data_IF_799606528977
#
_entry.id   IF_799606528977
#
_cell.length_a   1.000
_cell.length_b   1.000
_cell.length_c   1.000
_cell.angle_alpha   90.00
_cell.angle_beta   90.00
_cell.angle_gamma   90.00
#
_symmetry.space_group_name_H-M   'P 1'
#
loop_
_entity.id
_entity.type
_entity.pdbx_description
1 polymer ?
#
# COMPACT_ATOMS: atom_id res chain seq x y z
N UNK A 1 30.03 -27.83 -34.89
CA UNK A 1 29.66 -27.22 -33.99
C UNK A 1 28.35 -27.50 -32.73
N UNK A 2 28.53 -27.71 -31.29
CA UNK A 2 27.55 -28.21 -30.35
C UNK A 2 27.55 -26.67 -30.02
N UNK A 3 25.90 -26.52 -30.00
CA UNK A 3 25.63 -25.12 -28.92
C UNK A 3 25.66 -24.96 -27.76
N UNK A 4 26.59 -24.23 -26.90
CA UNK A 4 26.23 -24.93 -25.57
C UNK A 4 24.80 -24.11 -25.30
N UNK A 5 24.86 -25.17 -23.88
CA UNK A 5 23.47 -24.76 -23.26
C UNK A 5 23.75 -23.92 -22.62
N UNK A 6 23.24 -22.28 -21.91
CA UNK A 6 23.10 -21.34 -21.27
C UNK A 6 22.62 -22.03 -19.91
N UNK A 7 23.67 -22.78 -19.02
CA UNK A 7 22.74 -23.77 -17.59
C UNK A 7 22.99 -22.72 -16.79
N UNK A 8 22.15 -21.89 -16.63
CA UNK A 8 22.19 -20.80 -15.81
C UNK A 8 21.51 -22.14 -14.16
N UNK A 9 22.26 -21.63 -13.32
CA UNK A 9 21.68 -22.52 -12.22
C UNK A 9 20.21 -21.93 -11.89
N UNK A 10 19.79 -23.45 -11.73
CA UNK A 10 18.61 -23.32 -11.53
C UNK A 10 18.45 -22.05 -9.72
N UNK A 11 18.01 -21.20 -9.75
CA UNK A 11 18.11 -20.63 -8.37
C UNK A 11 16.84 -21.43 -7.61
N UNK A 12 16.95 -21.86 -6.22
CA UNK A 12 16.13 -22.72 -5.82
C UNK A 12 14.67 -22.02 -5.96
N UNK A 13 13.01 -22.62 -5.86
CA UNK A 13 12.13 -22.33 -6.97
C UNK A 13 11.78 -21.70 -5.27
N UNK A 14 10.85 -21.02 -4.92
CA UNK A 14 10.18 -20.57 -4.01
C UNK A 14 8.86 -20.13 -4.71
N UNK A 15 7.55 -20.19 -3.82
CA UNK A 15 6.06 -19.83 -4.05
C UNK A 15 6.23 -18.54 -4.84
N UNK A 16 6.42 -17.69 -4.75
CA UNK A 16 6.79 -16.05 -5.71
C UNK A 16 7.25 -16.34 -6.95
N UNK A 17 8.39 -17.12 -7.24
CA UNK A 17 9.10 -17.50 -8.42
C UNK A 17 7.69 -18.29 -9.03
N UNK A 18 7.09 -19.13 -8.59
CA UNK A 18 6.59 -20.05 -9.31
C UNK A 18 4.79 -19.16 -9.52
N UNK A 19 4.66 -18.38 -9.19
CA UNK A 19 3.61 -17.38 -9.56
C UNK A 19 3.98 -16.61 -10.57
N UNK A 20 5.28 -15.85 -10.74
CA UNK A 20 5.17 -14.87 -11.47
C UNK A 20 5.89 -15.66 -12.70
N UNK A 21 6.46 -16.88 -12.78
CA UNK A 21 6.71 -18.18 -13.98
C UNK A 21 5.14 -18.23 -14.59
N UNK A 22 4.07 -18.58 -13.82
CA UNK A 22 3.37 -19.16 -14.39
C UNK A 22 2.07 -18.25 -15.11
N UNK A 23 2.26 -16.61 -14.34
CA UNK A 23 1.72 -15.42 -15.06
C UNK A 23 2.75 -15.26 -16.17
N UNK A 24 3.93 -15.20 -16.58
CA UNK A 24 4.90 -14.84 -17.56
C UNK A 24 4.34 -15.77 -18.73
N UNK A 25 4.44 -17.29 -18.45
CA UNK A 25 4.08 -18.22 -19.34
C UNK A 25 2.53 -18.20 -20.10
N UNK A 26 1.67 -18.03 -18.87
CA UNK A 26 0.26 -17.46 -19.38
C UNK A 26 -0.33 -15.90 -20.36
N UNK A 27 1.51 -15.40 -20.42
CA UNK A 27 0.94 -13.72 -20.32
C UNK A 27 0.06 -12.55 -20.36
N UNK A 28 -0.15 -13.22 -18.57
CA UNK A 28 -0.71 -12.89 -17.90
C UNK A 28 -1.30 -11.11 -17.87
N UNK A 29 0.17 -10.26 -17.90
CA UNK A 29 0.15 -9.25 -18.22
C UNK A 29 0.85 -8.84 -19.81
N UNK A 30 1.42 -9.51 -20.56
CA UNK A 30 1.55 -9.26 -22.07
C UNK A 30 1.19 -8.29 -22.42
N UNK A 31 -0.12 -7.77 -22.63
CA UNK A 31 -1.05 -7.02 -23.26
C UNK A 31 -0.79 -5.43 -22.20
N UNK A 32 -0.91 -5.29 -21.29
CA UNK A 32 -0.37 -4.40 -20.68
C UNK A 32 0.02 -2.87 -21.17
N UNK A 33 -0.30 -1.86 -21.05
CA UNK A 33 0.21 -0.59 -21.69
C UNK A 33 0.90 0.33 -20.53
N UNK A 34 1.61 1.15 -20.86
CA UNK A 34 2.14 1.99 -19.66
C UNK A 34 2.72 3.45 -19.78
N UNK A 35 1.69 4.18 -19.56
CA UNK A 35 1.96 5.24 -19.70
C UNK A 35 2.90 6.60 -19.53
N UNK A 36 4.46 5.71 -18.92
CA UNK A 36 5.30 6.33 -18.60
C UNK A 36 5.45 6.73 -16.87
N UNK A 37 4.42 7.08 -16.53
CA UNK A 37 4.21 7.51 -15.03
C UNK A 37 3.02 6.69 -14.27
N UNK A 38 3.19 6.93 -13.24
CA UNK A 38 1.66 6.72 -12.40
C UNK A 38 0.14 7.40 -13.25
N UNK A 39 -0.37 6.27 -13.16
CA UNK A 39 -2.17 7.47 -13.98
C UNK A 39 -3.23 6.13 -13.97
N UNK A 40 -3.84 6.74 -14.27
CA UNK A 40 -5.32 5.90 -14.68
C UNK A 40 -5.80 4.80 -15.93
N UNK A 41 -6.37 4.12 -16.07
CA UNK A 41 -7.00 3.64 -17.31
C UNK A 41 -6.23 4.21 -18.40
N UNK A 42 -7.11 5.57 -18.64
CA UNK A 42 -6.79 6.07 -19.64
C UNK A 42 -5.31 6.70 -20.11
N UNK A 43 -4.48 6.89 -18.69
CA UNK A 43 -3.51 7.64 -18.93
C UNK A 43 -2.43 6.06 -19.60
N UNK A 44 -2.35 4.93 -18.89
CA UNK A 44 -1.69 3.81 -19.20
C UNK A 44 -2.20 3.67 -21.13
N UNK A 45 -3.68 3.39 -20.92
CA UNK A 45 -4.29 2.95 -22.75
C UNK A 45 -3.39 3.55 -23.65
N UNK A 46 -3.26 5.05 -23.27
CA UNK A 46 -2.18 5.77 -24.72
C UNK A 46 -0.96 5.32 -24.98
N UNK A 47 -0.23 4.91 -23.74
CA UNK A 47 1.31 4.78 -23.49
C UNK A 47 1.30 3.37 -24.73
N UNK A 48 2.60 3.03 -25.16
CA UNK A 48 3.26 2.03 -25.74
C UNK A 48 3.05 0.34 -24.71
N UNK A 49 3.18 -1.14 -25.15
CA UNK A 49 3.01 -1.98 -24.60
C UNK A 49 3.90 -1.67 -22.86
N UNK A 50 4.02 -2.05 -22.20
CA UNK A 50 4.89 -2.05 -21.02
C UNK A 50 5.96 -3.10 -21.52
N UNK A 51 7.16 -2.57 -21.08
CA UNK A 51 8.34 -3.05 -21.72
C UNK A 51 8.94 -3.67 -20.18
N UNK A 52 8.37 -3.74 -19.26
CA UNK A 52 8.72 -4.60 -18.08
C UNK A 52 7.65 -5.96 -17.69
N UNK A 53 8.17 -6.53 -17.77
CA UNK A 53 7.51 -7.81 -17.80
C UNK A 53 6.95 -8.23 -16.34
N UNK A 54 7.44 -7.71 -15.40
CA UNK A 54 6.92 -7.32 -13.93
C UNK A 54 7.36 -6.47 -13.35
N UNK A 55 6.34 -5.75 -12.68
CA UNK A 55 6.58 -4.50 -11.61
C UNK A 55 6.52 -4.88 -9.75
N UNK A 56 7.01 -4.90 -9.79
CA UNK A 56 6.78 -4.95 -7.60
C UNK A 56 7.25 -3.93 -7.39
N UNK A 57 7.09 -3.23 -6.13
CA UNK A 57 7.23 -2.40 -5.15
C UNK A 57 7.82 -2.82 -3.71
N UNK A 58 8.33 -1.51 -3.28
CA UNK A 58 9.22 -1.52 -1.55
C UNK A 58 8.20 -0.39 -1.34
N UNK A 59 7.53 -0.41 -0.55
CA UNK A 59 6.78 1.02 0.16
C UNK A 59 6.72 1.02 1.79
N UNK A 60 7.85 1.35 2.33
CA UNK A 60 8.07 2.00 3.34
C UNK A 60 7.43 3.17 4.34
N UNK A 61 6.73 3.37 5.09
CA UNK A 61 6.48 4.60 5.85
C UNK A 61 7.47 4.79 6.47
N UNK A 62 7.73 6.38 6.02
CA UNK A 62 8.82 7.20 6.77
C UNK A 62 8.45 7.57 7.59
N UNK A 63 8.73 6.88 9.12
CA UNK A 63 8.05 7.30 10.09
C UNK A 63 9.61 6.47 11.12
N UNK A 64 10.59 6.39 11.07
CA UNK A 64 11.59 5.73 11.49
C UNK A 64 12.91 4.62 10.55
N UNK A 65 14.12 4.34 10.89
CA UNK A 65 15.17 3.22 10.13
C UNK A 65 14.21 2.29 10.00
N UNK A 66 14.77 1.67 8.94
CA UNK A 66 14.49 0.31 8.62
C UNK A 66 15.45 -0.48 9.41
N UNK A 67 15.03 -1.96 9.73
CA UNK A 67 15.55 -3.16 10.15
C UNK A 67 16.05 -4.02 9.37
N UNK A 68 16.76 -5.17 9.72
CA UNK A 68 16.89 -6.15 8.85
C UNK A 68 15.34 -7.10 8.28
N UNK A 69 14.32 -7.00 8.79
CA UNK A 69 13.12 -7.19 8.50
C UNK A 69 12.19 -6.90 7.68
N UNK A 70 12.82 -5.13 7.10
CA UNK A 70 12.87 -4.45 5.76
C UNK A 70 13.89 -4.91 4.49
N UNK A 71 15.02 -5.30 4.95
CA UNK A 71 15.98 -5.71 4.01
C UNK A 71 15.88 -6.95 3.47
N UNK A 72 15.14 -7.83 4.32
CA UNK A 72 14.40 -8.79 3.51
C UNK A 72 13.59 -8.29 2.49
N UNK A 73 12.51 -7.66 2.70
CA UNK A 73 11.23 -6.78 1.61
C UNK A 73 11.79 -6.50 0.56
N UNK A 74 13.34 -5.67 0.77
CA UNK A 74 13.72 -5.13 -0.40
C UNK A 74 14.32 -6.15 -1.10
N UNK A 75 15.13 -6.80 -0.69
CA UNK A 75 15.86 -7.82 -1.47
C UNK A 75 15.01 -8.76 -2.30
N UNK A 76 13.92 -9.17 -1.48
CA UNK A 76 12.73 -9.63 -2.20
C UNK A 76 12.17 -8.92 -3.78
N UNK A 77 11.79 -7.96 -3.10
CA UNK A 77 11.15 -7.33 -4.36
C UNK A 77 11.68 -6.82 -5.40
N UNK A 78 13.17 -6.07 -5.16
CA UNK A 78 14.19 -5.68 -6.02
C UNK A 78 14.93 -6.72 -6.87
N UNK A 79 14.92 -8.21 -5.97
CA UNK A 79 15.41 -9.08 -6.62
C UNK A 79 14.55 -10.02 -7.57
N UNK A 80 13.45 -9.98 -7.06
CA UNK A 80 12.36 -11.03 -8.32
C UNK A 80 12.14 -9.97 -9.33
N UNK A 81 12.43 -8.50 -9.20
CA UNK A 81 11.85 -7.32 -10.72
C UNK A 81 13.36 -7.90 -11.58
N UNK A 82 14.45 -7.59 -10.57
CA UNK A 82 15.94 -7.82 -11.33
C UNK A 82 15.91 -9.47 -12.30
N UNK A 83 15.58 -10.30 -11.39
CA UNK A 83 15.89 -11.77 -11.88
C UNK A 83 14.84 -12.21 -13.47
N UNK A 84 13.61 -11.19 -12.96
CA UNK A 84 12.43 -11.62 -14.27
C UNK A 84 12.40 -9.99 -15.38
N UNK A 85 13.59 -9.48 -15.41
CA UNK A 85 13.46 -8.39 -16.34
C UNK A 85 12.56 -7.08 -16.08
N UNK A 86 11.96 -7.28 -14.96
CA UNK A 86 10.57 -6.20 -14.68
C UNK A 86 11.76 -4.82 -13.75
N UNK A 87 10.42 -4.57 -13.26
CA UNK A 87 11.09 -2.94 -12.50
C UNK A 87 10.65 -2.83 -10.96
N UNK A 88 11.54 -2.47 -10.07
CA UNK A 88 10.80 -2.54 -8.40
C UNK A 88 10.76 -0.97 -8.38
N UNK A 89 9.69 -0.58 -7.73
CA UNK A 89 9.30 0.98 -7.14
C UNK A 89 9.81 0.90 -6.13
N UNK A 90 10.76 2.28 -5.48
CA UNK A 90 10.19 2.58 -3.96
C UNK A 90 8.90 3.82 -4.05
N UNK A 91 7.94 3.50 -3.36
CA UNK A 91 6.91 4.42 -3.04
C UNK A 91 7.30 4.68 -1.38
N UNK A 92 6.96 6.05 -0.86
CA UNK A 92 6.95 6.27 0.32
C UNK A 92 5.36 5.87 0.77
N UNK A 93 4.59 5.44 1.96
CA UNK A 93 3.32 5.51 2.27
C UNK A 93 3.29 6.19 3.15
N UNK A 94 3.49 7.32 2.88
CA UNK A 94 3.36 8.87 3.65
C UNK A 94 1.74 8.98 3.70
N UNK A 95 1.03 8.85 4.38
CA UNK A 95 -0.39 9.15 4.52
C UNK A 95 -0.73 9.60 5.79
N UNK A 96 0.48 9.67 7.10
CA UNK A 96 0.19 9.91 8.09
C UNK A 96 1.02 11.09 8.68
N UNK A 97 0.31 12.72 8.48
CA UNK A 97 0.82 13.67 8.49
C UNK A 97 2.12 13.82 9.83
N UNK A 98 1.34 13.08 10.90
CA UNK A 98 1.81 13.62 12.03
C UNK A 98 3.53 12.63 12.12
N UNK A 99 3.53 11.83 11.74
CA UNK A 99 4.73 10.89 11.89
C UNK A 99 5.90 10.58 10.86
N UNK A 100 6.10 11.27 9.46
CA UNK A 100 6.54 11.41 8.90
C UNK A 100 7.56 12.77 9.01
N UNK A 101 8.93 12.23 8.52
CA UNK A 101 10.16 13.16 8.68
C UNK A 101 11.10 12.90 7.48
N UNK A 102 11.80 13.55 7.02
CA UNK A 102 12.87 13.65 5.65
C UNK A 102 13.96 13.20 6.42
N UNK A 103 14.14 13.16 7.31
CA UNK A 103 15.40 12.56 7.88
C UNK A 103 15.10 10.85 7.32
N UNK A 104 14.38 10.10 7.50
CA UNK A 104 13.39 8.82 7.61
C UNK A 104 13.74 8.69 6.17
N UNK A 105 13.09 9.79 5.12
CA UNK A 105 13.22 9.28 3.67
C UNK A 105 14.66 8.78 3.25
N UNK A 106 15.25 10.18 3.48
CA UNK A 106 17.13 9.70 3.13
C UNK A 106 17.19 8.87 3.77
N UNK A 107 17.34 8.42 5.15
CA UNK A 107 17.99 6.85 5.64
C UNK A 107 17.48 5.62 4.60
N UNK A 108 16.36 5.93 4.53
CA UNK A 108 15.31 4.87 3.63
C UNK A 108 16.10 4.77 2.28
N UNK A 109 16.26 5.77 1.46
CA UNK A 109 17.19 5.82 0.09
C UNK A 109 18.59 5.36 0.31
N UNK A 110 19.12 5.92 0.85
CA UNK A 110 20.43 5.18 1.46
C UNK A 110 20.37 3.95 1.55
N UNK A 111 19.54 3.44 2.43
CA UNK A 111 19.40 1.51 2.83
C UNK A 111 19.41 0.53 1.64
N UNK A 112 18.42 1.49 0.62
CA UNK A 112 18.04 0.98 -0.68
C UNK A 112 19.32 0.35 -1.43
N UNK A 113 20.16 1.38 -1.81
CA UNK A 113 21.12 1.95 -2.46
C UNK A 113 22.59 1.08 -1.44
N UNK A 114 22.65 1.07 -0.65
CA UNK A 114 23.19 -0.27 0.23
C UNK A 114 23.50 -1.38 0.25
N UNK A 115 22.01 -1.67 0.13
CA UNK A 115 21.56 -2.90 -0.42
C UNK A 115 21.97 -3.11 -2.09
N UNK A 116 22.57 -2.34 -2.29
CA UNK A 116 22.97 -2.65 -4.21
C UNK A 116 21.53 -2.37 -4.90
N UNK A 117 20.80 -2.18 -4.29
CA UNK A 117 19.71 -1.75 -5.23
C UNK A 117 18.98 -0.11 -5.55
N UNK A 118 18.57 -0.19 -6.76
CA UNK A 118 18.11 0.85 -7.64
C UNK A 118 16.41 1.31 -8.13
N UNK A 119 16.07 1.60 -8.13
CA UNK A 119 14.67 2.03 -8.71
C UNK A 119 15.02 3.04 -10.16
N UNK A 120 16.36 3.24 -10.35
CA UNK A 120 16.09 3.61 -11.84
C UNK A 120 16.58 3.00 -12.87
N UNK A 121 15.42 2.88 -13.81
CA UNK A 121 15.26 1.93 -15.22
C UNK A 121 15.22 2.88 -16.50
N UNK A 122 16.17 2.65 -17.52
CA UNK A 122 15.80 3.53 -18.46
C UNK A 122 15.82 4.82 -18.37
N UNK A 123 16.51 5.06 -17.67
CA UNK A 123 17.07 6.81 -17.57
C UNK A 123 15.35 7.70 -16.55
N UNK A 124 14.63 6.65 -16.68
CA UNK A 124 13.40 7.17 -15.54
C UNK A 124 13.48 6.58 -14.16
N UNK A 125 13.23 7.28 -13.20
CA UNK A 125 12.82 7.20 -11.81
C UNK A 125 11.95 6.73 -11.50
N UNK A 126 11.72 5.32 -10.44
CA UNK A 126 10.35 4.93 -10.11
C UNK A 126 10.13 4.97 -8.62
N UNK A 127 10.63 6.50 -8.45
CA UNK A 127 10.03 6.61 -6.47
C UNK A 127 8.64 7.32 -6.76
N UNK A 128 8.17 6.95 -5.94
CA UNK A 128 7.02 8.05 -5.67
C UNK A 128 6.74 8.11 -4.47
N UNK A 129 5.32 8.74 -4.22
CA UNK A 129 4.70 9.10 -2.53
C UNK A 129 3.60 8.91 -2.78
N UNK A 130 3.02 8.20 -1.60
CA UNK A 130 1.33 8.09 -1.74
C UNK A 130 0.59 9.20 -1.20
N UNK A 131 1.14 10.25 -1.54
CA UNK A 131 0.44 11.51 -1.26
C UNK A 131 0.46 12.28 -2.98
N UNK A 132 1.23 12.00 -3.33
CA UNK A 132 0.87 12.31 -5.22
C UNK A 132 -0.22 12.02 -5.57
N UNK A 133 -1.21 11.10 -5.09
CA UNK A 133 -2.47 10.16 -5.33
C UNK A 133 -3.19 10.46 -4.86
N UNK A 134 -3.45 11.73 -3.47
CA UNK A 134 -4.34 12.11 -3.08
C UNK A 134 -5.85 12.43 -3.57
N UNK A 135 -5.50 13.77 -4.55
CA UNK A 135 -6.22 13.58 -5.54
C UNK A 135 -7.57 12.87 -6.18
N UNK A 136 -6.49 11.48 -6.95
CA UNK A 136 -7.20 10.44 -7.17
C UNK A 136 -8.06 9.87 -6.40
N UNK A 137 -7.55 9.19 -4.94
CA UNK A 137 -8.11 8.71 -4.26
C UNK A 137 -9.32 9.18 -3.36
N UNK A 138 -9.41 10.52 -3.84
CA UNK A 138 -10.32 11.73 -3.21
C UNK A 138 -11.71 11.47 -4.43
N UNK A 139 -11.39 11.21 -5.40
CA UNK A 139 -12.39 11.11 -6.98
C UNK A 139 -12.82 9.60 -6.84
N UNK A 140 -12.26 8.26 -6.37
CA UNK A 140 -12.27 7.27 -5.84
C UNK A 140 -13.17 7.30 -5.12
N UNK A 141 -13.12 7.80 -4.01
CA UNK A 141 -13.93 8.14 -2.75
C UNK A 141 -15.25 8.70 -3.03
N UNK A 142 -15.28 9.58 -4.13
CA UNK A 142 -16.58 10.20 -4.74
C UNK A 142 -17.08 9.24 -5.13
N UNK A 143 -16.41 8.47 -6.07
CA UNK A 143 -16.80 7.64 -7.18
C UNK A 143 -17.86 5.97 -5.80
N UNK A 144 -16.81 6.24 -5.11
CA UNK A 144 -17.38 4.70 -4.51
C UNK A 144 -18.73 5.49 -3.07
N UNK A 145 -18.64 6.71 -3.12
CA UNK A 145 -19.91 7.06 -2.51
C UNK A 145 -20.96 7.07 -3.11
N UNK A 146 -20.98 7.62 -4.75
CA UNK A 146 -21.62 8.13 -5.62
C UNK A 146 -22.56 6.91 -5.76
N UNK A 147 -21.71 5.29 -6.11
CA UNK A 147 -22.28 4.18 -6.34
C UNK A 147 -23.41 3.63 -5.51
N UNK A 148 -23.11 4.36 -3.91
CA UNK A 148 -24.12 3.91 -2.91
C UNK A 148 -22.92 2.47 -2.46
N UNK A 149 -21.11 2.51 -2.27
CA UNK A 149 -20.55 1.49 -1.82
C UNK A 149 -19.48 2.27 -0.30
N UNK A 150 -20.36 3.27 -0.04
CA UNK A 150 -19.63 3.78 0.48
C UNK A 150 -20.33 5.17 1.15
N UNK A 151 -20.02 5.06 2.98
CA UNK A 151 -20.65 6.03 3.50
C UNK A 151 -19.61 6.69 4.53
N UNK A 152 -20.47 8.03 5.27
CA UNK A 152 -19.76 8.75 5.88
C UNK A 152 -20.59 8.37 7.37
N UNK A 153 -19.67 7.78 8.32
CA UNK A 153 -20.34 6.96 9.96
C UNK A 153 -19.68 8.57 10.57
N UNK A 154 -20.72 8.98 11.45
CA UNK A 154 -20.47 9.83 12.29
C UNK A 154 -20.42 9.54 13.90
N UNK A 155 -20.51 7.99 14.09
CA UNK A 155 -20.22 7.24 14.88
C UNK A 155 -18.84 7.65 16.22
N UNK A 156 -18.66 7.79 17.10
CA UNK A 156 -17.77 7.85 17.82
C UNK A 156 -16.49 6.07 17.96
N UNK A 157 -15.47 6.70 18.10
CA UNK A 157 -14.78 5.32 18.29
C UNK A 157 -15.26 4.07 18.90
N UNK A 158 -15.55 4.73 20.01
CA UNK A 158 -15.97 3.70 20.95
C UNK A 158 -17.21 2.55 20.28
N UNK A 159 -18.57 3.73 19.95
CA UNK A 159 -19.27 3.01 19.46
C UNK A 159 -19.34 1.91 17.97
N UNK A 160 -18.57 2.80 17.25
CA UNK A 160 -17.77 2.05 15.81
C UNK A 160 -16.86 0.71 16.42
N UNK A 161 -16.67 0.45 17.75
CA UNK A 161 -15.67 -0.55 17.80
C UNK A 161 -17.17 -1.43 18.76
N UNK A 162 -17.84 -1.34 19.05
CA UNK A 162 -18.83 -1.50 19.88
C UNK A 162 -19.69 -2.49 18.57
N UNK A 163 -20.14 -1.72 17.45
CA UNK A 163 -20.70 -1.95 16.49
C UNK A 163 -20.38 -3.05 15.18
N UNK A 164 -18.41 -3.20 15.43
CA UNK A 164 -17.94 -4.22 14.18
C UNK A 164 -18.00 -5.63 14.88
N UNK A 165 -18.31 -5.77 16.25
CA UNK A 165 -18.10 -6.93 16.70
C UNK A 165 -16.69 -7.78 16.97
N UNK A 166 -16.58 -9.05 16.95
CA UNK A 166 -15.57 -9.79 17.41
C UNK A 166 -15.12 -10.83 16.31
N UNK A 167 -14.45 -11.68 16.96
CA UNK A 167 -14.03 -13.23 15.62
C UNK A 167 -15.51 -13.77 16.09
N UNK A 168 -16.03 -13.87 17.04
CA UNK A 168 -17.37 -15.13 17.66
C UNK A 168 -18.73 -14.35 17.29
N UNK A 169 -18.56 -13.25 17.35
CA UNK A 169 -19.49 -12.16 17.26
C UNK A 169 -19.89 -11.61 15.80
N UNK A 170 -20.74 -11.45 14.95
CA UNK A 170 -20.87 -10.65 13.56
C UNK A 170 -21.34 -9.01 14.09
N UNK A 171 -20.56 -8.20 13.48
CA UNK A 171 -21.09 -6.75 13.79
C UNK A 171 -22.43 -6.38 13.37
N UNK A 172 -22.82 -5.43 13.44
CA UNK A 172 -24.50 -4.47 13.42
C UNK A 172 -23.92 -3.52 12.47
N UNK A 173 -25.00 -3.05 11.57
CA UNK A 173 -25.05 -1.81 10.75
C UNK A 173 -25.02 -0.71 11.30
N UNK A 174 -24.26 0.32 11.25
CA UNK A 174 -24.25 1.42 11.55
C UNK A 174 -25.88 2.21 11.07
N UNK A 175 -26.10 3.13 12.38
CA UNK A 175 -27.27 3.86 11.62
C UNK A 175 -27.28 4.75 10.16
N UNK A 176 -25.40 5.44 10.40
CA UNK A 176 -25.71 5.88 9.01
C UNK A 176 -24.92 5.29 8.31
N UNK A 177 -25.42 4.17 7.95
CA UNK A 177 -25.41 3.43 6.17
C UNK A 177 -26.50 3.44 5.86
N UNK A 178 -27.66 3.68 6.38
CA UNK A 178 -28.76 3.85 5.33
C UNK A 178 -28.80 5.18 4.46
N UNK A 179 -28.22 6.10 4.86
CA UNK A 179 -27.79 7.48 3.88
C UNK A 179 -27.77 6.91 2.86
N UNK A 180 -28.71 8.16 1.75
CA UNK A 180 -28.62 8.17 0.43
C UNK A 180 -27.23 8.27 -0.06
N UNK A 181 -26.85 8.23 -1.43
CA UNK A 181 -25.38 8.51 -2.35
C UNK A 181 -25.04 10.40 -1.84
N UNK A 182 -26.68 10.89 -2.41
CA UNK A 182 -26.34 12.70 -2.35
C UNK A 182 -25.99 12.79 -0.94
N UNK A 183 -26.35 12.64 0.49
CA UNK A 183 -26.31 12.56 2.12
C UNK A 183 -24.50 12.27 2.30
N UNK A 184 -24.29 11.15 1.72
CA UNK A 184 -23.01 10.82 2.02
C UNK A 184 -21.71 12.08 0.95
N UNK A 185 -22.15 12.40 -0.01
CA UNK A 185 -21.42 12.66 -1.00
C UNK A 185 -21.34 14.55 -0.18
N UNK A 186 -22.16 15.00 0.24
CA UNK A 186 -22.52 16.02 0.74
C UNK A 186 -21.42 16.06 2.39
N UNK A 187 -21.75 15.19 3.21
CA UNK A 187 -20.96 15.02 4.22
C UNK A 187 -18.89 14.85 3.88
N UNK A 188 -19.24 13.79 2.69
CA UNK A 188 -17.63 13.68 2.67
C UNK A 188 -16.90 14.86 1.99
N UNK A 189 -17.81 15.85 1.52
CA UNK A 189 -17.28 17.03 0.98
C UNK A 189 -17.24 17.95 2.42
N UNK A 190 -18.03 18.05 3.61
CA UNK A 190 -17.68 18.60 4.72
C UNK A 190 -16.52 18.43 4.72
N UNK A 191 -16.17 16.82 5.52
CA UNK A 191 -14.97 16.19 5.71
C UNK A 191 -13.53 16.88 5.01
N UNK A 192 -13.78 17.55 3.98
CA UNK A 192 -12.53 17.81 2.98
C UNK A 192 -12.48 19.10 3.14
N UNK A 193 -13.62 20.16 3.06
CA UNK A 193 -13.39 21.51 3.39
C UNK A 193 -13.37 21.95 4.76
N UNK A 194 -12.80 21.16 5.78
CA UNK A 194 -12.48 21.22 7.28
C UNK A 194 -13.71 21.81 7.97
N UNK A 195 -14.49 21.65 8.26
CA UNK A 195 -16.15 21.46 8.14
C UNK A 195 -16.17 20.99 9.75
N UNK A 196 -15.49 19.60 10.13
CA UNK A 196 -15.61 18.55 11.70
C UNK A 196 -14.31 18.15 11.80
N UNK A 197 -14.11 18.20 12.95
CA UNK A 197 -13.10 18.06 13.46
C UNK A 197 -12.46 16.51 13.39
N UNK A 198 -11.34 16.23 14.18
CA UNK A 198 -10.68 15.17 14.33
C UNK A 198 -11.66 14.42 15.43
N UNK A 199 -11.40 13.06 14.56
CA UNK A 199 -12.49 12.10 14.96
C UNK A 199 -14.06 12.51 14.98
N UNK A 200 -14.64 13.26 14.29
CA UNK A 200 -16.13 13.53 14.40
C UNK A 200 -16.87 12.26 13.03
N UNK A 201 -16.13 12.24 12.06
CA UNK A 201 -16.53 11.57 11.09
C UNK A 201 -15.30 10.25 10.35
N UNK A 202 -15.57 9.32 9.83
CA UNK A 202 -14.76 8.63 8.74
C UNK A 202 -15.75 7.92 7.95
N UNK A 203 -14.79 7.78 6.61
CA UNK A 203 -15.60 7.17 5.18
C UNK A 203 -15.17 5.52 5.43
N UNK A 204 -16.38 4.92 5.28
CA UNK A 204 -16.04 3.93 5.24
C UNK A 204 -16.48 3.40 4.13
N UNK A 205 -16.34 2.11 4.23
CA UNK A 205 -16.55 0.93 2.60
C UNK A 205 -18.20 0.64 3.39
N UNK A 206 -19.17 0.16 2.01
CA UNK A 206 -20.18 -0.47 2.40
C UNK A 206 -20.13 -2.00 2.19
N UNK A 207 -19.59 -2.89 2.49
CA UNK A 207 -19.44 -4.25 2.38
C UNK A 207 -20.34 -5.35 3.10
N UNK A 208 -20.18 -5.82 4.35
CA UNK A 208 -20.30 -6.47 5.24
C UNK A 208 -20.13 -6.87 6.23
N UNK A 209 -21.18 -6.51 7.51
CA UNK A 209 -20.91 -5.97 9.26
C UNK A 209 -20.87 -7.38 9.08
N UNK A 210 -21.39 -8.73 8.48
CA UNK A 210 -21.59 -9.97 9.18
C UNK A 210 -20.40 -10.56 9.18
N UNK A 211 -19.69 -10.34 7.99
CA UNK A 211 -18.39 -10.71 7.65
C UNK A 211 -17.46 -11.35 8.56
N UNK A 212 -16.76 -12.50 8.39
CA UNK A 212 -16.08 -14.07 8.97
C UNK A 212 -14.75 -12.90 9.16
N UNK A 213 -14.57 -12.03 7.74
CA UNK A 213 -13.52 -11.31 7.99
C UNK A 213 -13.80 -10.15 8.47
N UNK A 214 -12.95 -9.93 9.08
CA UNK A 214 -13.36 -8.26 10.27
C UNK A 214 -12.84 -6.94 9.51
N UNK A 215 -11.94 -7.20 8.57
CA UNK A 215 -10.98 -6.31 7.39
C UNK A 215 -12.32 -6.11 6.33
N UNK A 216 -13.32 -6.85 6.16
CA UNK A 216 -14.51 -6.64 5.37
C UNK A 216 -15.59 -6.12 6.13
N UNK A 217 -15.59 -5.61 7.50
CA UNK A 217 -16.88 -5.41 8.35
C UNK A 217 -16.88 -3.63 8.46
N UNK A 218 -17.33 -3.02 6.95
CA UNK A 218 -17.45 -1.38 6.55
C UNK A 218 -16.12 -0.76 7.14
N UNK A 219 -14.64 -1.14 6.51
CA UNK A 219 -13.38 -0.61 7.22
C UNK A 219 -13.45 1.15 6.63
N UNK A 220 -12.58 1.58 7.36
CA UNK A 220 -12.55 2.96 7.45
C UNK A 220 -11.50 3.08 6.35
N UNK A 221 -12.14 4.18 4.91
CA UNK A 221 -11.48 4.78 3.35
C UNK A 221 -10.45 6.08 4.28
N UNK A 222 -11.55 7.20 4.70
CA UNK A 222 -10.84 8.40 5.34
C UNK A 222 -10.65 8.49 6.57
N UNK A 223 -10.18 9.22 7.27
CA UNK A 223 -9.92 9.77 8.43
C UNK A 223 -9.97 11.65 8.30
N UNK A 224 -10.59 12.47 9.38
CA UNK A 224 -10.30 13.25 9.32
C UNK A 224 -9.22 13.77 10.38
N UNK A 225 -7.83 14.82 10.61
CA UNK A 225 -6.72 14.80 10.92
C UNK A 225 -6.06 16.02 10.29
N UNK A 226 -6.42 17.18 10.76
CA UNK A 226 -6.13 18.70 10.87
C UNK A 226 -4.30 18.72 11.29
N UNK A 227 -3.31 18.06 10.54
CA UNK A 227 -2.34 18.10 10.64
C UNK A 227 -1.28 18.64 9.37
N UNK A 228 -0.56 19.48 9.33
CA UNK A 228 0.54 19.75 7.95
C UNK A 228 1.19 18.54 7.87
N UNK A 229 0.69 18.30 6.43
CA UNK A 229 1.63 16.94 5.84
C UNK A 229 3.15 17.60 5.13
N UNK A 230 4.02 16.76 5.30
CA UNK A 230 5.14 17.14 4.72
C UNK A 230 5.50 17.46 3.41
N UNK A 231 4.62 16.87 2.71
CA UNK A 231 4.98 17.51 0.96
C UNK A 231 3.92 18.32 0.82
N UNK A 232 2.58 18.03 1.28
CA UNK A 232 1.32 18.64 0.66
C UNK A 232 0.87 19.70 1.82
N UNK A 233 1.29 20.19 2.60
CA UNK A 233 0.84 21.51 3.64
C UNK A 233 -0.18 21.24 4.24
N UNK A 234 -1.10 22.22 4.31
CA UNK A 234 -2.40 22.03 4.34
C UNK A 234 -3.45 21.86 3.49
N UNK A 235 -2.89 21.47 2.81
CA UNK A 235 -4.50 21.24 1.20
C UNK A 235 -4.90 20.31 1.89
N UNK A 236 -5.10 19.22 2.77
CA UNK A 236 -5.34 18.09 3.51
C UNK A 236 -5.96 18.61 4.55
N UNK A 237 -7.05 17.77 4.82
CA UNK A 237 -7.59 17.72 6.52
C UNK A 237 -8.18 16.52 6.29
N UNK A 238 -8.28 15.73 6.16
CA UNK A 238 -8.97 14.26 5.35
C UNK A 238 -7.75 13.07 4.85
N UNK A 239 -7.18 12.54 5.16
CA UNK A 239 -6.48 11.73 5.13
C UNK A 239 -7.07 9.62 4.55
N UNK A 240 -6.29 9.43 3.63
CA UNK A 240 -6.75 7.62 3.57
C UNK A 240 -6.09 7.06 3.98
N UNK A 241 -6.54 6.09 4.32
CA UNK A 241 -6.30 4.88 5.64
C UNK A 241 -5.63 3.90 4.64
N UNK A 242 -4.77 3.04 4.78
CA UNK A 242 -3.75 2.16 4.71
C UNK A 242 -4.32 1.50 3.43
N UNK A 243 -5.11 0.32 4.07
CA UNK A 243 -6.11 -0.60 3.18
C UNK A 243 -6.80 0.54 1.82
N UNK A 244 -6.81 1.23 1.94
CA UNK A 244 -7.54 2.45 0.90
C UNK A 244 -6.34 2.71 -0.28
N UNK A 245 -5.18 3.40 0.31
CA UNK A 245 -4.40 3.89 -0.15
C UNK A 245 -3.45 2.90 -1.22
N UNK A 246 -3.03 1.50 -0.19
CA UNK A 246 -2.33 0.72 -0.86
C UNK A 246 -2.55 0.19 -2.18
N UNK A 247 -3.89 -0.65 -2.42
CA UNK A 247 -4.43 -1.28 -3.96
C UNK A 247 -4.69 0.04 -4.71
N UNK A 248 -4.86 1.11 -4.85
CA UNK A 248 -5.07 2.41 -5.23
C UNK A 248 -3.63 2.92 -6.02
N UNK A 249 -2.50 2.84 -5.19
CA UNK A 249 -1.29 3.33 -5.47
C UNK A 249 -0.61 2.34 -6.43
N UNK A 250 -0.81 0.71 -5.94
CA UNK A 250 -0.70 -0.33 -6.69
C UNK A 250 -0.87 -0.21 -8.24
N UNK A 251 -2.34 -0.25 -8.24
CA UNK A 251 -2.63 0.05 -9.86
C UNK A 251 -2.15 1.20 -10.41
N UNK A 252 -2.35 2.36 -9.91
CA UNK A 252 -2.00 4.01 -10.89
C UNK A 252 -0.35 3.29 -11.17
N UNK A 253 0.44 2.92 -10.27
CA UNK A 253 1.81 2.41 -10.73
C UNK A 253 1.56 1.36 -11.50
N UNK A 254 1.17 0.83 -12.05
CA UNK A 254 1.03 -0.23 -12.42
C UNK A 254 1.67 -1.88 -12.20
N UNK A 255 1.70 -1.78 -10.92
CA UNK A 255 2.01 -2.94 -10.38
C UNK A 255 1.47 -3.84 -10.81
N UNK A 256 2.11 -5.31 -10.50
CA UNK A 256 1.57 -6.53 -11.52
C UNK A 256 1.43 -7.77 -9.74
N UNK A 257 2.70 -7.89 -9.31
CA UNK A 257 2.55 -8.21 -8.36
C UNK A 257 2.96 -7.76 -7.24
N UNK A 258 1.99 -7.39 -6.14
CA UNK A 258 1.90 -6.82 -4.71
C UNK A 258 2.44 -7.70 -3.63
N UNK A 259 4.04 -8.02 -3.28
CA UNK A 259 4.37 -8.66 -2.66
C UNK A 259 4.29 -8.13 -1.25
N UNK A 260 3.68 -8.28 -0.39
CA UNK A 260 3.49 -7.88 1.21
C UNK A 260 4.05 -9.37 2.22
N UNK A 261 3.96 -8.98 3.63
CA UNK A 261 4.61 -9.39 4.32
C UNK A 261 3.17 -10.40 4.96
N UNK A 262 3.13 -11.63 5.55
CA UNK A 262 1.59 -12.48 5.75
C UNK A 262 0.85 -12.06 6.27
N UNK A 263 1.34 -10.66 7.47
CA UNK A 263 -0.19 -10.03 8.31
C UNK A 263 -0.87 -9.48 7.46
N UNK A 264 -0.73 -9.34 6.16
CA UNK A 264 -1.86 -8.67 5.51
C UNK A 264 -1.94 -9.82 4.70
N UNK A 265 -2.75 -10.73 4.87
CA UNK A 265 -3.25 -11.67 3.85
C UNK A 265 -4.96 -11.87 4.56
N UNK A 266 -4.98 -11.35 5.34
CA UNK A 266 -6.99 -10.61 5.97
C UNK A 266 -6.82 -9.78 5.55
N UNK A 267 -6.06 -8.51 4.88
CA UNK A 267 -6.61 -7.38 4.19
C UNK A 267 -6.49 -7.89 2.63
N UNK A 268 -6.58 -9.12 1.81
CA UNK A 268 -6.29 -8.82 0.40
C UNK A 268 -7.75 -9.27 -0.14
N UNK A 269 -8.94 -9.49 0.79
CA UNK A 269 -10.29 -9.56 0.44
C UNK A 269 -10.74 -8.49 0.13
N UNK A 270 -10.59 -7.16 0.86
CA UNK A 270 -10.78 -5.81 0.81
C UNK A 270 -9.97 -5.22 -0.35
N UNK A 271 -8.95 -5.34 -0.64
CA UNK A 271 -7.58 -5.39 -1.63
C UNK A 271 -8.51 -5.38 -3.37
N UNK A 272 -8.60 -7.11 -3.27
CA UNK A 272 -9.32 -7.24 -4.19
C UNK A 272 -10.47 -6.79 -4.93
N UNK A 273 -11.98 -6.96 -3.37
CA UNK A 273 -12.80 -6.08 -3.70
C UNK A 273 -12.88 -4.20 -4.54
N UNK A 274 -11.44 -3.60 -3.67
CA UNK A 274 -11.36 -2.05 -3.95
C UNK A 274 -10.85 -2.03 -5.60
N UNK A 275 -10.20 -3.32 -5.52
CA UNK A 275 -9.60 -3.05 -7.16
C UNK A 275 -10.75 -3.09 -8.10
N UNK A 276 -11.73 -4.86 -7.99
CA UNK A 276 -12.45 -4.96 -8.67
C UNK A 276 -13.52 -3.83 -9.33
N UNK A 277 -14.02 -3.33 -7.53
CA UNK A 277 -15.22 -2.44 -7.94
C UNK A 277 -14.61 -0.75 -8.81
N UNK A 278 -13.84 -0.04 -8.60
CA UNK A 278 -13.01 0.41 -9.65
C UNK A 278 -12.41 0.35 -10.73
N UNK A 279 -11.88 -1.16 -11.12
CA UNK A 279 -12.06 -0.90 -12.20
C UNK A 279 -13.58 -1.46 -13.25
N UNK A 280 -14.50 -1.41 -12.55
CA UNK A 280 -15.77 -1.87 -13.08
C UNK A 280 -16.33 -0.20 -13.83
N UNK A 281 -15.80 0.86 -12.44
CA UNK A 281 -15.84 2.15 -12.94
C UNK A 281 -14.96 2.79 -13.79
N UNK A 282 -13.89 1.64 -14.62
CA UNK A 282 -12.66 2.45 -15.60
C UNK A 282 -11.59 3.37 -14.83
N UNK A 283 -11.45 2.90 -13.77
CA UNK A 283 -10.28 3.41 -12.94
C UNK A 283 -9.72 2.97 -13.46
N UNK A 284 -9.21 1.73 -13.60
CA UNK A 284 -7.56 1.42 -14.03
C UNK A 284 -7.72 -0.01 -15.24
N UNK A 285 -6.54 -0.18 -15.45
CA UNK A 285 -6.41 -1.17 -16.30
C UNK A 285 -6.27 -2.57 -15.94
N UNK A 286 -7.06 -3.48 -16.46
CA UNK A 286 -7.01 -4.94 -16.30
C UNK A 286 -5.57 -5.68 -17.31
N UNK A 287 -4.92 -6.55 -16.92
CA UNK A 287 -5.65 -6.88 -15.44
C UNK A 287 -4.83 -6.41 -14.53
N UNK A 288 -5.54 -5.82 -13.37
CA UNK A 288 -5.26 -4.57 -11.98
C UNK A 288 -4.36 -6.06 -10.95
N UNK A 289 -3.24 -5.87 -10.36
CA UNK A 289 -2.46 -5.61 -9.45
C UNK A 289 -3.07 -6.97 -8.13
N UNK A 290 -1.87 -8.04 -8.41
CA UNK A 290 -1.93 -9.05 -7.62
C UNK A 290 -1.74 -8.90 -6.25
N UNK A 291 -2.08 -9.13 -4.88
CA UNK A 291 -1.28 -9.41 -3.62
C UNK A 291 -1.30 -10.74 -3.46
N UNK A 292 0.40 -10.32 -2.46
CA UNK A 292 0.74 -11.80 -2.59
C UNK A 292 1.44 -11.60 -1.05
N UNK A 293 1.78 -13.08 -0.23
CA UNK A 293 2.06 -12.82 1.03
C UNK A 293 3.42 -13.53 1.14
N UNK A 294 4.32 -13.46 1.88
CA UNK A 294 5.61 -13.97 1.86
C UNK A 294 6.02 -14.09 3.83
N UNK A 295 6.81 -15.30 4.27
CA UNK A 295 6.87 -15.07 5.73
C UNK A 295 7.62 -13.91 6.23
N UNK A 296 7.22 -13.28 7.36
CA UNK A 296 7.94 -12.45 8.29
C UNK A 296 9.70 -13.18 8.00
N UNK A 297 10.64 -12.84 8.54
CA UNK A 297 11.68 -12.74 8.95
C UNK A 297 11.57 -12.96 10.30
N UNK A 298 12.29 -14.17 11.08
CA UNK A 298 11.70 -14.14 12.36
C UNK A 298 13.27 -14.74 12.78
N UNK A 299 14.53 -13.80 13.71
CA UNK A 299 15.83 -14.35 14.11
C UNK A 299 15.32 -14.24 15.80
N UNK A 300 15.85 -15.39 16.20
CA UNK A 300 16.18 -15.58 17.41
C UNK A 300 17.29 -14.73 18.05
N UNK A 301 16.71 -14.76 19.31
CA UNK A 301 17.98 -13.56 19.74
C UNK A 301 17.80 -11.84 19.36
N UNK A 302 16.89 -11.58 18.30
CA UNK A 302 16.65 -10.50 18.01
C UNK A 302 15.53 -9.60 17.57
N UNK A 303 15.31 -8.06 18.41
CA UNK A 303 14.67 -7.75 18.84
C UNK A 303 13.92 -6.73 16.91
N UNK A 304 12.93 -7.23 16.56
CA UNK A 304 12.52 -6.86 15.42
C UNK A 304 11.29 -5.84 15.29
N UNK A 305 10.73 -5.35 16.52
CA UNK A 305 10.18 -4.25 16.54
C UNK A 305 10.40 -2.54 16.73
N UNK A 306 9.99 -2.21 15.95
CA UNK A 306 10.21 -0.25 15.51
C UNK A 306 9.95 0.08 17.03
N UNK A 307 9.03 0.14 17.75
CA UNK A 307 8.35 0.11 19.06
C UNK A 307 9.49 -0.13 19.49
N UNK A 308 9.91 -1.20 19.94
CA UNK A 308 10.75 -1.62 20.78
C UNK A 308 12.30 -1.46 20.78
N UNK A 309 12.81 -1.14 19.64
CA UNK A 309 14.11 -0.31 18.98
C UNK A 309 14.20 0.99 19.45
N UNK A 310 12.87 1.76 19.31
CA UNK A 310 12.85 3.39 19.55
C UNK A 310 12.70 3.21 21.16
N UNK A 311 12.65 2.51 22.15
CA UNK A 311 12.19 2.00 23.24
C UNK A 311 13.66 2.10 23.96
N UNK A 312 14.27 1.31 23.63
CA UNK A 312 15.71 0.74 23.72
C UNK A 312 16.62 1.87 23.46
N UNK A 313 16.75 2.93 22.61
CA UNK A 313 17.16 4.56 21.98
C UNK A 313 16.72 5.11 23.33
N UNK A 314 15.65 5.46 23.66
CA UNK A 314 14.82 6.68 24.50
C UNK A 314 15.07 6.21 25.77
N UNK A 315 15.20 4.71 26.47
CA UNK A 315 15.80 4.18 27.39
C UNK A 315 16.98 4.56 27.63
N UNK A 316 18.04 4.38 26.48
CA UNK A 316 19.84 4.57 26.96
C UNK A 316 19.99 3.11 27.27
N UNK A 317 19.47 2.26 26.50
CA UNK A 317 19.98 0.80 26.54
C UNK A 317 20.96 0.36 25.49
N UNK A 318 20.88 1.33 24.33
CA UNK A 318 21.85 1.34 23.39
C UNK A 318 22.33 2.94 23.06
N UNK A 319 23.25 3.22 22.96
CA UNK A 319 23.29 4.79 22.19
C UNK A 319 23.18 5.38 21.19
N UNK A 320 22.34 4.42 20.22
CA UNK A 320 21.42 5.22 19.58
C UNK A 320 21.17 4.08 18.43
N UNK A 321 20.40 4.35 16.80
CA UNK A 321 20.30 3.57 16.21
C UNK A 321 21.19 3.05 15.47
N UNK A 322 22.61 3.69 15.62
CA UNK A 322 23.73 3.25 15.43
C UNK A 322 24.47 2.11 15.89
N UNK A 323 23.93 1.83 17.00
CA UNK A 323 24.60 0.83 17.79
C UNK A 323 24.80 -0.58 17.14
N UNK A 324 25.66 -1.30 17.45
CA UNK A 324 26.09 -2.18 16.46
C UNK A 324 25.16 -3.44 17.14
N UNK A 325 24.18 -3.69 18.47
CA UNK A 325 23.60 -4.52 18.59
C UNK A 325 22.43 -4.14 17.95
N UNK A 326 21.77 -2.58 17.51
CA UNK A 326 20.81 -2.97 17.13
C UNK A 326 20.57 -3.77 15.51
N UNK A 327 19.78 -4.02 15.12
CA UNK A 327 19.53 -5.12 13.77
C UNK A 327 18.90 -3.56 12.84
N UNK A 328 19.53 -2.33 13.24
CA UNK A 328 19.10 -1.25 12.30
C UNK A 328 19.78 -1.40 10.65
N UNK A 329 19.53 -0.47 9.73
CA UNK A 329 20.21 -0.43 8.31
C UNK A 329 20.44 0.82 8.53
N UNK A 330 21.51 0.99 9.55
CA UNK A 330 21.86 2.95 9.29
C UNK A 330 23.21 3.42 9.15
#
# INVERSE_FOLDING_TARGET
MRAASDDHPTQPGNFLRSVIERDLAAGTYAQRRFGGSPGDAAHHAAGPLDGARIRTRFTPEPNGYLHIGHAKSICLNFGLARDYGGVCHLRFDDTNPEKEEQEYVDAIIEAVHWLGFDWQVGGRSHLYYASDYFDFMYRAAEALVGAGLAYVDEQSTEEMRATRGDFNTPGTDSPCRSRTPAENLARLRNMKAGQLGDGAAVLRAKIDMASPNINLRDPALYRIKHATHHSTGDTWCIYPMYDFTHPISDALEHITHSVCTLEFQDHRPFYDWLLATLSAGNFFQLPVPRQYEFSRLNLTYVVMSKRKLREMVESGIVSGWDDPRMPTLV
#
